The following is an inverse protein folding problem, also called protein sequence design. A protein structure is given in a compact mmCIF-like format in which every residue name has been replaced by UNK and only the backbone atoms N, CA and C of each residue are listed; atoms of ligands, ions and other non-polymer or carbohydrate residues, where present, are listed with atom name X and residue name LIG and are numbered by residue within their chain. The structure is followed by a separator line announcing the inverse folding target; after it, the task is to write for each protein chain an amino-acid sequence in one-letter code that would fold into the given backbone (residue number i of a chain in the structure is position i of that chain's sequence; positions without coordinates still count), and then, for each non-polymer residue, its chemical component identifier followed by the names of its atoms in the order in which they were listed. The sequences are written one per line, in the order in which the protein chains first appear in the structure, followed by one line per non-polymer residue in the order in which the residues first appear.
data_IF_476587422938
#
_entry.id   IF_476587422938
#
_cell.length_a   1.000
_cell.length_b   1.000
_cell.length_c   1.000
_cell.angle_alpha   90.00
_cell.angle_beta   90.00
_cell.angle_gamma   90.00
#
_symmetry.space_group_name_H-M   'P 1'
#
loop_
_entity.id
_entity.type
_entity.pdbx_description
1 polymer ?
#
# COMPACT_ATOMS: atom_id res chain seq x y z
N UNK A 1 17.01 13.81 -27.11
CA UNK A 1 15.69 13.32 -25.87
C UNK A 1 16.61 12.42 -24.66
N UNK A 2 16.39 12.42 -23.23
CA UNK A 2 17.42 11.83 -22.24
C UNK A 2 16.89 10.59 -21.80
N UNK A 3 15.31 10.31 -21.98
CA UNK A 3 14.55 9.19 -21.78
C UNK A 3 14.88 7.90 -22.92
N UNK A 4 15.51 8.38 -23.92
CA UNK A 4 15.66 6.98 -25.23
C UNK A 4 17.42 7.07 -24.87
N UNK A 5 18.44 7.50 -23.87
CA UNK A 5 19.65 7.36 -23.99
C UNK A 5 19.34 6.30 -22.54
N UNK A 6 19.00 6.99 -21.63
CA UNK A 6 18.32 5.54 -20.22
C UNK A 6 17.70 4.44 -20.47
N UNK A 7 17.29 4.18 -21.82
CA UNK A 7 16.96 2.63 -22.19
C UNK A 7 17.87 2.10 -22.89
N UNK A 8 18.81 2.83 -23.48
CA UNK A 8 20.07 1.81 -23.95
C UNK A 8 21.21 1.56 -23.11
N UNK A 9 20.89 2.29 -21.63
CA UNK A 9 21.87 1.75 -20.64
C UNK A 9 21.75 0.73 -20.14
N UNK A 10 23.42 -0.32 -20.07
CA UNK A 10 23.17 -1.55 -19.64
C UNK A 10 22.12 -1.55 -17.90
N UNK A 11 22.03 -2.20 -17.59
CA UNK A 11 21.38 -2.54 -15.84
C UNK A 11 22.41 -1.96 -14.88
N UNK A 12 23.05 -2.89 -14.80
CA UNK A 12 24.96 -2.24 -14.41
C UNK A 12 24.79 -0.84 -14.16
N UNK A 13 24.85 -0.34 -15.61
CA UNK A 13 25.43 1.57 -15.68
C UNK A 13 23.85 2.20 -15.17
N UNK A 14 22.70 2.07 -15.18
CA UNK A 14 21.56 2.12 -14.83
C UNK A 14 21.70 2.54 -13.12
N UNK A 15 22.08 1.12 -12.43
CA UNK A 15 22.38 1.08 -11.03
C UNK A 15 23.10 2.24 -10.65
N UNK A 16 24.59 2.27 -11.02
CA UNK A 16 25.98 3.22 -11.20
C UNK A 16 25.11 4.47 -11.01
N UNK A 17 24.48 4.34 -12.38
CA UNK A 17 23.65 6.32 -12.08
C UNK A 17 22.89 6.38 -10.56
N UNK A 18 22.21 5.68 -10.68
CA UNK A 18 21.19 5.90 -9.57
C UNK A 18 21.72 5.81 -7.95
N UNK A 19 22.76 4.93 -8.28
CA UNK A 19 23.20 5.10 -6.58
C UNK A 19 24.16 6.39 -6.78
N UNK A 20 24.65 6.71 -7.74
CA UNK A 20 25.99 8.10 -7.96
C UNK A 20 25.03 9.27 -6.75
N UNK A 21 24.22 8.97 -7.59
CA UNK A 21 22.68 10.22 -7.57
C UNK A 21 22.02 10.45 -6.28
N UNK A 22 21.86 8.83 -5.75
CA UNK A 22 20.93 8.62 -4.07
C UNK A 22 22.09 8.76 -3.59
N UNK A 23 23.07 8.60 -3.50
CA UNK A 23 24.43 8.47 -2.07
C UNK A 23 24.42 9.81 -1.84
N UNK A 24 23.90 10.92 -2.39
CA UNK A 24 24.23 12.32 -1.79
C UNK A 24 23.02 12.71 -1.75
N UNK A 25 21.93 11.89 -1.43
CA UNK A 25 20.63 12.79 -1.38
C UNK A 25 19.69 12.26 -0.03
N UNK A 26 19.16 12.60 0.61
CA UNK A 26 18.06 12.73 1.64
C UNK A 26 16.85 11.60 0.93
N UNK A 27 16.53 10.70 1.23
CA UNK A 27 14.93 10.38 0.75
C UNK A 27 14.15 9.29 1.19
N UNK A 28 12.73 9.22 0.57
CA UNK A 28 12.44 8.45 1.27
C UNK A 28 12.19 7.24 -0.37
N UNK A 29 12.36 5.70 -0.50
CA UNK A 29 11.26 5.63 -1.32
C UNK A 29 10.40 3.99 -1.22
N UNK A 30 9.78 4.43 -1.97
CA UNK A 30 7.95 3.45 -1.56
C UNK A 30 8.55 2.56 -2.68
N UNK A 31 8.36 1.33 -2.60
CA UNK A 31 8.35 0.12 -3.53
C UNK A 31 7.25 -0.47 -2.78
N UNK A 32 5.74 -0.81 -3.77
CA UNK A 32 4.97 -1.26 -3.90
C UNK A 32 4.68 -2.43 -4.47
N UNK A 33 3.84 -3.29 -3.60
CA UNK A 33 3.62 -4.59 -3.87
C UNK A 33 4.61 -5.62 -4.25
N UNK A 34 5.39 -5.79 -3.54
CA UNK A 34 6.63 -6.62 -4.04
C UNK A 34 6.72 -7.99 -3.21
N UNK A 35 6.75 -8.68 -4.23
CA UNK A 35 6.40 -10.38 -4.82
C UNK A 35 7.58 -11.62 -3.94
N UNK A 36 8.61 -10.78 -3.94
CA UNK A 36 10.18 -11.79 -4.18
C UNK A 36 11.05 -10.54 -3.24
N UNK A 37 12.24 -11.12 -2.84
CA UNK A 37 13.64 -10.34 -2.62
C UNK A 37 13.97 -9.27 -3.56
N UNK A 38 14.50 -7.97 -3.34
CA UNK A 38 14.77 -7.55 -4.19
C UNK A 38 16.38 -7.00 -3.47
N UNK A 39 17.26 -7.21 -4.53
CA UNK A 39 18.67 -6.78 -3.68
C UNK A 39 18.44 -5.53 -3.83
N UNK A 40 18.95 -4.37 -2.91
CA UNK A 40 18.71 -2.88 -3.26
C UNK A 40 19.78 -2.50 -4.07
N UNK A 41 21.06 -3.43 -3.66
CA UNK A 41 22.51 -3.03 -4.13
C UNK A 41 22.44 -3.68 -5.96
N UNK A 42 21.72 -4.36 -6.34
CA UNK A 42 21.96 -4.84 -7.79
C UNK A 42 21.11 -3.64 -8.41
N UNK A 43 20.48 -2.79 -8.00
CA UNK A 43 19.10 -1.68 -8.70
C UNK A 43 19.74 -0.71 -8.18
N UNK A 44 21.04 -0.42 -7.71
CA UNK A 44 21.57 0.95 -7.05
C UNK A 44 21.06 1.96 -5.91
N UNK A 45 20.45 1.11 -5.24
CA UNK A 45 20.07 1.66 -4.45
C UNK A 45 21.13 1.43 -2.88
N UNK A 46 21.35 2.81 -2.37
CA UNK A 46 21.89 2.87 -1.35
C UNK A 46 21.13 2.03 0.11
N UNK A 47 21.84 1.31 0.69
CA UNK A 47 21.62 0.29 2.26
C UNK A 47 21.16 1.88 2.68
N UNK A 48 19.61 1.64 3.09
CA UNK A 48 19.33 2.43 4.58
C UNK A 48 20.49 2.55 5.69
N UNK A 49 21.03 3.69 6.05
CA UNK A 49 21.84 3.89 7.39
C UNK A 49 21.32 4.85 7.74
N UNK A 50 21.51 5.45 9.44
CA UNK A 50 21.49 6.43 10.17
C UNK A 50 21.95 7.57 10.02
N UNK A 51 23.23 7.56 9.49
CA UNK A 51 23.96 8.49 8.66
C UNK A 51 23.49 9.33 7.01
N UNK A 52 23.12 8.49 6.35
CA UNK A 52 22.50 8.74 4.78
C UNK A 52 20.91 9.33 4.98
N UNK A 53 20.20 9.09 6.02
CA UNK A 53 18.87 9.45 6.48
C UNK A 53 18.07 8.81 5.66
N UNK A 54 18.82 7.79 4.36
CA UNK A 54 18.16 7.53 3.58
C UNK A 54 16.48 6.15 4.25
N UNK A 55 15.46 5.74 4.06
CA UNK A 55 14.66 5.12 4.21
C UNK A 55 13.68 4.40 2.84
N UNK A 56 13.34 3.40 3.08
CA UNK A 56 12.81 2.34 2.27
C UNK A 56 11.63 1.65 2.85
N UNK A 57 10.39 2.29 2.59
CA UNK A 57 9.15 1.37 3.18
C UNK A 57 8.77 0.70 1.80
N UNK A 58 7.99 -0.92 1.97
CA UNK A 58 7.72 -1.57 1.44
C UNK A 58 6.19 -2.02 1.54
N UNK A 59 5.37 -2.39 0.49
CA UNK A 59 4.10 -2.88 0.80
C UNK A 59 4.50 -4.40 -0.01
N UNK A 60 3.55 -5.77 1.01
CA UNK A 60 4.27 -6.74 0.19
C UNK A 60 2.99 -7.79 1.24
N UNK A 61 2.29 -8.66 0.21
CA UNK A 61 1.00 -9.77 0.86
C UNK A 61 1.63 -11.30 1.80
N UNK A 62 3.10 -10.77 1.44
CA UNK A 62 3.69 -12.27 1.91
C UNK A 62 4.69 -11.72 3.07
N UNK A 63 4.31 -12.35 4.41
CA UNK A 63 5.62 -12.11 5.54
C UNK A 63 6.14 -13.05 5.15
N UNK A 64 6.50 -14.02 4.19
CA UNK A 64 8.27 -14.32 4.00
C UNK A 64 8.78 -13.62 3.13
N UNK A 65 8.34 -12.49 2.37
CA UNK A 65 9.25 -11.36 1.76
C UNK A 65 9.69 -10.71 2.44
N UNK A 66 8.55 -10.03 3.72
CA UNK A 66 8.90 -9.34 4.87
C UNK A 66 10.48 -9.47 5.35
N UNK A 67 10.13 -11.13 5.87
CA UNK A 67 12.08 -11.78 6.33
C UNK A 67 12.62 -11.70 5.65
N UNK A 68 12.62 -12.40 4.10
CA UNK A 68 13.87 -12.22 3.18
C UNK A 68 14.58 -10.85 2.93
N UNK A 69 13.96 -9.77 3.38
CA UNK A 69 13.95 -8.16 2.80
C UNK A 69 14.63 -7.74 4.57
N UNK A 70 15.36 -8.79 5.29
CA UNK A 70 15.36 -8.39 6.48
C UNK A 70 14.46 -7.06 7.56
N UNK A 71 13.64 -7.76 7.37
CA UNK A 71 12.53 -6.70 8.13
C UNK A 71 12.09 -7.84 9.44
N UNK A 72 12.27 -7.71 10.65
CA UNK A 72 11.58 -8.36 11.79
C UNK A 72 10.58 -7.63 12.48
N UNK A 73 10.03 -6.52 12.37
CA UNK A 73 9.13 -6.24 12.98
C UNK A 73 8.49 -5.38 11.69
N UNK A 74 7.61 -5.95 10.73
CA UNK A 74 6.51 -5.44 9.80
C UNK A 74 5.64 -4.98 10.71
N UNK A 75 4.73 -3.60 9.94
CA UNK A 75 3.82 -2.86 10.23
C UNK A 75 2.74 -3.83 9.38
N UNK A 76 1.94 -4.82 10.08
CA UNK A 76 0.89 -5.67 9.45
C UNK A 76 -0.30 -4.58 9.62
N UNK A 77 -1.01 -4.16 8.14
CA UNK A 77 -1.78 -3.51 8.06
C UNK A 77 -3.21 -4.31 7.66
N UNK A 78 -3.80 -4.34 9.24
CA UNK A 78 -4.88 -4.73 9.76
C UNK A 78 -6.64 -4.61 8.80
N UNK A 79 -7.43 -5.47 8.71
CA UNK A 79 -8.71 -5.14 8.56
C UNK A 79 -8.99 -4.02 9.84
N UNK A 80 -10.49 -3.16 9.16
CA UNK A 80 -10.89 -2.34 9.63
C UNK A 80 -12.13 -2.66 10.80
N UNK A 81 -11.46 -2.23 12.26
CA UNK A 81 -12.33 -2.65 13.21
C UNK A 81 -13.88 -2.67 12.92
N UNK A 82 -15.39 -3.17 13.65
CA UNK A 82 -16.57 -3.56 13.17
C UNK A 82 -16.76 -2.23 13.38
N UNK A 83 -16.43 -1.32 14.02
CA UNK A 83 -17.06 0.24 13.86
C UNK A 83 -16.28 1.11 12.85
N UNK A 84 -14.80 1.16 12.24
CA UNK A 84 -14.81 1.68 11.51
C UNK A 84 -15.25 1.35 10.17
N UNK A 85 -15.25 0.09 10.38
CA UNK A 85 -16.13 -1.13 9.09
C UNK A 85 -17.20 -0.19 8.65
N UNK A 86 -17.92 0.04 9.87
CA UNK A 86 -19.35 0.70 9.62
C UNK A 86 -19.21 1.97 9.55
N UNK A 87 -18.89 2.92 9.85
CA UNK A 87 -18.87 4.00 9.70
C UNK A 87 -17.85 4.62 8.07
N UNK A 88 -17.03 3.71 7.51
CA UNK A 88 -16.85 3.39 6.22
C UNK A 88 -17.91 3.20 5.26
N UNK A 89 -18.67 2.15 5.88
CA UNK A 89 -19.88 1.95 4.86
C UNK A 89 -20.57 2.65 4.91
N UNK A 90 -21.72 3.13 5.93
CA UNK A 90 -22.30 4.19 5.73
C UNK A 90 -21.72 5.55 4.48
N UNK A 91 -20.63 5.98 4.87
CA UNK A 91 -20.22 7.04 4.61
C UNK A 91 -20.48 7.12 3.02
N UNK A 92 -20.37 5.48 2.50
CA UNK A 92 -20.13 5.17 1.07
C UNK A 92 -21.46 4.72 0.50
N UNK A 93 -22.27 3.78 1.49
CA UNK A 93 -24.29 3.72 0.76
C UNK A 93 -24.46 5.15 0.97
N UNK A 94 -24.40 6.13 1.89
CA UNK A 94 -24.91 7.46 1.72
C UNK A 94 -25.81 7.65 2.33
N UNK A 95 -25.93 9.02 3.47
CA UNK A 95 -27.23 8.94 4.69
C UNK A 95 -28.96 8.88 3.77
N UNK A 96 -28.82 9.83 2.58
CA UNK A 96 -30.17 9.75 2.21
C UNK A 96 -30.28 8.06 1.97
N UNK A 97 -29.48 7.25 1.60
CA UNK A 97 -30.42 5.59 1.18
C UNK A 97 -30.78 5.50 2.47
N UNK A 98 -29.87 4.98 3.22
CA UNK A 98 -30.05 4.70 4.90
C UNK A 98 -31.68 5.22 5.59
N UNK A 99 -31.58 6.35 4.71
CA UNK A 99 -33.05 7.27 6.08
C UNK A 99 -34.39 7.04 4.94
N UNK A 100 -34.13 6.01 4.07
CA UNK A 100 -35.28 5.85 2.67
C UNK A 100 -36.58 4.77 3.58
N UNK A 101 -36.08 4.12 4.44
CA UNK A 101 -36.84 3.37 5.27
C UNK A 101 -36.15 2.75 6.53
N UNK A 102 -37.04 2.75 7.41
CA UNK A 102 -36.37 2.25 8.89
C UNK A 102 -35.37 1.09 8.71
N UNK A 103 -35.80 0.22 8.17
CA UNK A 103 -35.34 -1.23 8.53
C UNK A 103 -33.85 -0.84 7.36
N UNK A 104 -33.70 -0.52 6.67
CA UNK A 104 -32.26 -0.20 5.65
C UNK A 104 -30.97 -0.36 6.29
N UNK A 105 -30.77 0.66 7.64
CA UNK A 105 -30.08 0.86 8.40
C UNK A 105 -29.16 -0.34 9.07
N UNK A 106 -30.47 -1.48 9.70
CA UNK A 106 -29.94 -2.54 10.58
C UNK A 106 -29.52 -3.40 9.12
N UNK A 107 -30.36 -3.89 8.29
CA UNK A 107 -29.70 -4.43 7.08
C UNK A 107 -28.51 -4.13 6.29
N UNK A 108 -28.25 -3.13 6.27
CA UNK A 108 -26.58 -2.23 5.86
C UNK A 108 -25.85 -2.82 6.77
N UNK A 109 -26.22 -2.50 7.95
CA UNK A 109 -25.03 -2.76 9.12
C UNK A 109 -24.24 -4.49 9.17
N UNK A 110 -25.71 -5.42 8.69
CA UNK A 110 -24.94 -6.63 8.30
C UNK A 110 -24.69 -7.31 6.95
N UNK A 111 -24.96 -6.40 6.08
CA UNK A 111 -24.17 -6.35 4.99
C UNK A 111 -22.18 -5.94 5.01
N UNK A 112 -22.34 -4.88 6.08
CA UNK A 112 -20.95 -3.98 6.19
C UNK A 112 -20.11 -5.37 7.33
N UNK A 113 -21.14 -5.89 8.21
CA UNK A 113 -20.15 -7.61 8.83
C UNK A 113 -20.20 -8.10 7.97
N UNK A 114 -20.24 -8.59 7.09
CA UNK A 114 -19.91 -9.96 6.11
C UNK A 114 -19.06 -9.12 5.02
N UNK A 115 -18.38 -8.16 4.88
CA UNK A 115 -17.47 -7.29 4.32
C UNK A 115 -16.15 -7.99 4.89
N UNK A 116 -16.44 -8.25 6.59
CA UNK A 116 -15.02 -8.30 7.45
C UNK A 116 -14.28 -7.78 7.73
N UNK A 117 -14.47 -5.81 7.77
CA UNK A 117 -13.95 -4.70 7.93
C UNK A 117 -12.45 -4.85 7.07
N UNK A 118 -12.85 -5.84 5.21
CA UNK A 118 -12.16 -5.12 3.98
C UNK A 118 -11.82 -3.94 3.61
N UNK A 119 -11.73 -2.81 3.92
CA UNK A 119 -11.82 -1.79 3.09
C UNK A 119 -12.81 -1.35 1.80
N UNK A 120 -11.77 -1.96 0.63
CA UNK A 120 -12.43 -2.38 -0.74
C UNK A 120 -13.40 -3.21 -0.78
N UNK A 121 -14.16 -4.34 0.03
CA UNK A 121 -15.23 -4.93 -0.06
C UNK A 121 -16.52 -3.85 0.17
N UNK A 122 -16.26 -3.26 1.73
CA UNK A 122 -17.20 -2.19 2.41
C UNK A 122 -17.29 -0.96 1.14
N UNK A 123 -16.11 -0.61 0.37
CA UNK A 123 -16.56 0.47 -0.29
C UNK A 123 -17.20 -0.02 -1.85
N UNK A 124 -17.06 -0.86 -2.47
CA UNK A 124 -17.64 -1.45 -3.79
C UNK A 124 -19.37 -1.94 -3.38
N UNK A 125 -19.69 -2.56 -2.25
CA UNK A 125 -20.72 -2.91 -1.95
C UNK A 125 -21.74 -1.67 -1.34
N UNK A 126 -20.78 -0.92 -0.86
CA UNK A 126 -21.48 0.63 -0.37
C UNK A 126 -21.85 1.31 -1.35
N UNK A 127 -21.21 1.43 -2.32
CA UNK A 127 -21.40 2.21 -3.77
C UNK A 127 -22.39 1.51 -4.19
N UNK A 128 -22.36 0.45 -4.40
CA UNK A 128 -23.34 -0.73 -5.00
C UNK A 128 -25.04 -0.39 -3.99
N UNK A 129 -24.84 -0.09 -3.40
CA UNK A 129 -26.06 0.12 -2.61
C UNK A 129 -26.63 1.42 -2.37
N UNK A 130 -25.82 2.53 -2.71
CA UNK A 130 -26.37 4.03 -2.94
C UNK A 130 -27.48 4.17 -3.64
N UNK A 131 -28.31 5.07 -3.87
CA UNK A 131 -28.83 5.71 -4.91
C UNK A 131 -28.53 6.84 -5.50
#
# INVERSE_FOLDING_TARGET
YKGVEWKKKKENQKALDIFNFLSKKRFVLLLDDIWRKVDLTEIGIPNPTSQNGCKIVFTTRSLGVCTSMGVHEPMEVRCLSTNDAWDLFKKKVGQNTLDIHPDIPKIARKVAGACRGLPLALNVIGETMSC
#
